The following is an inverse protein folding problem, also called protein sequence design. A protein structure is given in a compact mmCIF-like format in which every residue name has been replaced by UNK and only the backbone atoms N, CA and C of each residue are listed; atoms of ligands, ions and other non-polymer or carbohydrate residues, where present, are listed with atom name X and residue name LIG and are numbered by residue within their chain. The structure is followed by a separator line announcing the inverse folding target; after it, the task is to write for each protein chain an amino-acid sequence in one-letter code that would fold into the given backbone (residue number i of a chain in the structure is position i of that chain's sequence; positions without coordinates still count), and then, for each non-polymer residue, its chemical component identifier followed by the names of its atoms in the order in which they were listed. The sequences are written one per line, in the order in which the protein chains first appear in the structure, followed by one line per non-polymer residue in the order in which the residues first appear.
data_IF_436052570236
#
_entry.id   IF_436052570236
#
_cell.length_a   1.000
_cell.length_b   1.000
_cell.length_c   1.000
_cell.angle_alpha   90.00
_cell.angle_beta   90.00
_cell.angle_gamma   90.00
#
_symmetry.space_group_name_H-M   'P 1'
#
loop_
_entity.id
_entity.type
_entity.pdbx_description
1 polymer ?
#
# COMPACT_ATOMS: atom_id res chain seq x y z
N UNK A 1 8.34 -15.49 9.26
CA UNK A 1 7.16 -14.45 9.75
C UNK A 1 6.36 -14.27 8.87
N UNK A 2 5.93 -13.19 8.14
CA UNK A 2 4.88 -12.67 7.23
C UNK A 2 4.64 -14.02 6.45
N UNK A 3 5.37 -14.11 5.82
CA UNK A 3 5.12 -15.45 4.91
C UNK A 3 4.64 -16.37 5.65
N UNK A 4 4.29 -16.89 7.27
CA UNK A 4 3.83 -18.20 7.83
C UNK A 4 2.60 -17.65 7.83
N UNK A 5 2.48 -16.48 8.34
CA UNK A 5 0.84 -15.54 8.56
C UNK A 5 0.18 -15.88 7.01
N UNK A 6 0.72 -15.74 6.37
CA UNK A 6 -0.14 -15.78 5.16
C UNK A 6 -0.40 -16.91 4.86
N UNK A 7 0.46 -17.99 5.00
CA UNK A 7 0.63 -19.40 4.46
C UNK A 7 -0.81 -19.94 5.41
N UNK A 8 -0.67 -19.53 7.23
CA UNK A 8 -1.87 -19.92 7.67
C UNK A 8 -3.09 -19.58 7.62
N UNK A 9 -3.05 -18.23 6.76
CA UNK A 9 -4.23 -17.02 6.72
C UNK A 9 -4.73 -18.21 5.68
N UNK A 10 -3.86 -18.42 4.56
CA UNK A 10 -4.75 -18.89 3.54
C UNK A 10 -5.44 -20.19 3.37
N UNK A 11 -4.60 -20.87 4.47
CA UNK A 11 -5.14 -22.52 4.79
C UNK A 11 -6.31 -22.17 5.31
N UNK A 12 -6.92 -20.77 6.62
CA UNK A 12 -7.89 -21.03 7.05
C UNK A 12 -9.15 -20.61 6.36
N UNK A 13 -8.63 -19.52 5.56
CA UNK A 13 -9.77 -18.54 4.67
C UNK A 13 -9.83 -19.51 3.26
N UNK A 14 -9.07 -20.47 2.71
CA UNK A 14 -9.06 -20.99 1.41
C UNK A 14 -8.93 -20.65 -0.07
N UNK A 15 -7.85 -19.06 0.21
CA UNK A 15 -7.96 -18.17 -0.44
C UNK A 15 -6.36 -18.02 -0.58
N UNK A 16 -5.77 -17.57 -1.46
CA UNK A 16 -4.24 -16.90 -1.00
C UNK A 16 -4.73 -15.84 -0.75
N UNK A 17 -3.39 -15.06 0.10
CA UNK A 17 -3.45 -14.03 1.06
C UNK A 17 -1.95 -13.72 1.26
N UNK A 18 -1.89 -12.40 0.72
CA UNK A 18 -1.18 -11.65 0.72
C UNK A 18 -0.81 -10.49 1.88
N UNK A 19 0.31 -10.32 2.56
CA UNK A 19 0.76 -9.60 3.56
C UNK A 19 1.42 -8.16 3.33
N UNK A 20 0.53 -7.15 3.31
CA UNK A 20 1.07 -6.16 3.58
C UNK A 20 1.45 -5.76 4.89
N UNK A 21 2.81 -5.08 4.81
CA UNK A 21 3.20 -4.59 5.88
C UNK A 21 3.39 -3.14 6.03
N UNK A 22 2.29 -2.50 6.86
CA UNK A 22 2.09 -0.73 6.58
C UNK A 22 3.67 -0.22 6.80
N UNK A 23 4.35 0.95 6.75
CA UNK A 23 5.53 1.73 6.65
C UNK A 23 4.95 2.94 6.98
N UNK A 24 5.73 3.12 8.24
CA UNK A 24 5.39 4.73 8.82
C UNK A 24 6.15 5.90 8.06
N UNK A 25 7.15 5.36 7.00
CA UNK A 25 7.77 6.30 5.89
C UNK A 25 7.24 6.22 4.64
N UNK A 26 5.60 5.95 4.95
CA UNK A 26 5.03 5.69 3.52
C UNK A 26 5.72 5.79 1.84
N UNK A 27 7.14 4.71 2.27
CA UNK A 27 7.74 4.52 0.95
C UNK A 27 7.08 4.17 -0.32
N UNK A 28 5.83 3.45 -0.28
CA UNK A 28 4.45 3.02 -1.36
C UNK A 28 3.04 3.80 -1.20
N UNK A 29 3.10 5.33 -1.16
CA UNK A 29 2.23 5.85 -0.95
C UNK A 29 0.57 5.62 -1.12
N UNK A 30 0.87 4.91 -2.96
CA UNK A 30 -0.23 4.25 -3.71
C UNK A 30 -0.69 3.02 -2.29
N UNK A 31 0.16 1.91 -2.54
CA UNK A 31 -0.46 1.02 -2.07
C UNK A 31 -0.71 1.38 -0.38
N UNK A 32 -0.53 1.90 0.36
CA UNK A 32 -0.81 2.08 1.23
C UNK A 32 -2.07 2.83 1.97
N UNK A 33 -2.06 3.99 1.15
CA UNK A 33 -3.38 4.26 0.72
C UNK A 33 -4.42 3.38 0.43
N UNK A 34 -4.28 2.09 -0.29
CA UNK A 34 -5.69 1.02 -1.31
C UNK A 34 -5.95 0.35 0.02
N UNK A 35 -4.52 0.49 0.80
CA UNK A 35 -4.99 -0.61 2.24
C UNK A 35 -5.60 0.07 3.22
N UNK A 36 -5.80 1.17 3.46
CA UNK A 36 -5.49 1.98 4.95
C UNK A 36 -6.96 2.73 4.34
N UNK A 37 -7.15 3.83 3.13
CA UNK A 37 -8.08 4.37 3.09
C UNK A 37 -9.42 3.93 2.28
N UNK A 38 -9.27 2.65 1.47
CA UNK A 38 -10.09 1.95 0.33
C UNK A 38 -10.11 0.78 0.92
N UNK A 39 -9.64 0.02 1.94
CA UNK A 39 -9.62 -0.94 2.54
C UNK A 39 -10.92 -0.91 3.51
N UNK A 40 -11.20 -1.68 4.24
CA UNK A 40 -11.87 -2.63 5.44
C UNK A 40 -11.09 -2.64 6.41
N UNK A 41 -11.32 -1.41 7.37
CA UNK A 41 -10.76 -2.01 8.99
C UNK A 41 -11.73 -3.51 9.87
N UNK A 42 -10.86 -4.32 9.97
CA UNK A 42 -11.39 -5.80 10.56
C UNK A 42 -10.73 -5.46 12.03
N UNK A 43 -10.01 -4.91 11.96
CA UNK A 43 -9.19 -4.59 14.15
C UNK A 43 -8.73 -3.25 13.77
N UNK A 44 -9.30 -2.36 14.98
CA UNK A 44 -8.24 -1.07 15.60
C UNK A 44 -8.07 -1.56 16.98
N UNK A 45 -6.98 -1.21 17.01
CA UNK A 45 -6.61 -1.32 18.84
C UNK A 45 -6.86 0.28 19.35
N UNK A 46 -6.91 1.52 18.67
CA UNK A 46 -7.43 2.61 19.05
C UNK A 46 -7.87 3.15 17.73
N UNK A 47 -8.60 4.59 18.42
CA UNK A 47 -9.58 5.11 17.51
C UNK A 47 -9.02 5.87 16.73
N UNK A 48 -8.05 7.06 17.57
CA UNK A 48 -6.87 8.13 17.44
C UNK A 48 -5.80 7.66 16.40
N UNK A 49 -4.86 6.70 17.16
CA UNK A 49 -3.88 6.39 16.20
C UNK A 49 -4.66 5.70 14.35
N UNK A 50 -5.76 5.11 14.54
CA UNK A 50 -6.30 4.86 13.27
C UNK A 50 -6.45 5.96 12.43
N UNK A 51 -7.16 7.55 13.00
CA UNK A 51 -7.20 8.22 12.31
C UNK A 51 -6.59 8.78 11.95
N UNK A 52 -5.24 9.23 12.83
CA UNK A 52 -3.97 9.57 12.19
C UNK A 52 -3.35 8.60 11.43
N UNK A 53 -3.00 7.63 11.10
CA UNK A 53 -2.53 6.84 10.25
C UNK A 53 -3.56 7.25 8.91
N UNK A 54 -4.82 7.30 9.27
CA UNK A 54 -6.09 7.36 7.90
C UNK A 54 -5.59 9.09 7.51
N UNK A 55 -5.77 9.72 7.96
CA UNK A 55 -5.20 11.32 7.74
C UNK A 55 -3.83 11.24 7.12
N UNK A 56 -2.64 10.64 7.40
CA UNK A 56 -1.51 10.33 6.98
C UNK A 56 -1.51 10.21 5.35
N UNK A 57 -2.18 8.57 5.08
CA UNK A 57 -2.69 8.23 4.09
C UNK A 57 -3.02 9.04 3.24
N UNK A 58 -3.81 9.53 3.42
CA UNK A 58 -4.56 11.16 2.59
C UNK A 58 -3.59 11.66 1.96
N UNK A 59 -2.98 12.21 2.97
CA UNK A 59 -1.66 13.52 2.89
C UNK A 59 -0.92 12.71 1.95
N UNK A 60 -0.15 11.87 2.07
CA UNK A 60 0.82 11.47 1.09
C UNK A 60 0.42 10.76 0.16
N UNK A 61 -0.81 10.42 -0.53
CA UNK A 61 -1.76 10.28 -1.42
C UNK A 61 -1.87 11.24 -2.59
N UNK A 62 -2.22 12.66 -1.76
CA UNK A 62 -2.01 13.76 -2.63
C UNK A 62 -0.49 14.56 -2.84
N UNK A 63 -0.19 14.34 -1.98
CA UNK A 63 1.41 14.68 -2.36
C UNK A 63 1.93 13.96 -3.73
N UNK A 64 2.05 12.65 -3.36
CA UNK A 64 2.23 11.57 -4.44
C UNK A 64 1.32 12.22 -6.20
N UNK A 65 -0.10 12.10 -5.57
CA UNK A 65 -0.46 13.19 -6.88
C UNK A 65 0.22 14.11 -7.53
N UNK A 66 0.05 15.02 -6.77
CA UNK A 66 0.54 16.43 -7.26
C UNK A 66 2.00 16.45 -7.55
N UNK A 67 3.50 15.25 -7.35
CA UNK A 67 4.55 15.30 -7.79
C UNK A 67 4.57 14.21 -8.01
N UNK A 68 4.37 12.92 -7.77
CA UNK A 68 4.94 11.56 -8.19
C UNK A 68 3.76 11.02 -9.12
N UNK A 69 3.26 11.53 -9.89
CA UNK A 69 2.37 10.27 -10.76
C UNK A 69 2.83 10.32 -12.39
N UNK A 70 3.77 11.28 -12.88
CA UNK A 70 4.00 12.24 -13.95
C UNK A 70 5.08 11.37 -14.14
N UNK A 71 6.47 11.18 -12.99
CA UNK A 71 7.11 10.26 -13.06
C UNK A 71 6.99 9.06 -12.89
N UNK A 72 5.83 8.11 -12.63
CA UNK A 72 5.19 6.83 -12.15
C UNK A 72 4.39 6.53 -13.77
N UNK A 73 4.39 7.29 -14.16
CA UNK A 73 3.93 7.18 -15.60
C UNK A 73 5.12 7.23 -16.99
N UNK A 74 5.54 8.48 -16.49
CA UNK A 74 7.40 8.06 -17.30
C UNK A 74 7.96 6.69 -17.31
N UNK A 75 7.82 6.01 -16.00
CA UNK A 75 8.86 4.77 -15.46
C UNK A 75 8.24 3.82 -16.17
N UNK A 76 6.24 3.53 -15.84
CA UNK A 76 5.83 2.53 -16.65
C UNK A 76 5.53 2.68 -18.31
N UNK A 77 5.36 3.94 -18.90
CA UNK A 77 6.09 3.97 -20.09
C UNK A 77 7.46 3.45 -20.81
N UNK A 78 8.32 3.86 -20.14
CA UNK A 78 9.89 3.16 -20.50
C UNK A 78 9.91 1.93 -20.32
N UNK A 79 9.26 0.99 -19.46
CA UNK A 79 8.87 -0.38 -19.37
C UNK A 79 8.21 -0.74 -20.46
N UNK A 80 7.06 -0.23 -20.34
CA UNK A 80 6.38 -0.52 -21.62
C UNK A 80 7.13 -0.76 -23.25
N UNK A 81 7.95 0.19 -22.96
CA UNK A 81 8.73 0.21 -24.82
C UNK A 81 9.84 -0.58 -24.81
N UNK A 82 10.48 -0.78 -23.10
CA UNK A 82 11.89 -1.93 -23.15
C UNK A 82 12.89 -1.37 -23.20
N UNK A 83 12.66 0.22 -22.90
CA UNK A 83 13.59 0.74 -22.98
C UNK A 83 14.48 1.16 -20.98
N UNK A 84 14.13 -0.20 -20.29
CA UNK A 84 14.42 -0.05 -18.60
C UNK A 84 15.39 -0.81 -18.39
N UNK A 85 16.81 -0.38 -18.89
CA UNK A 85 18.28 -0.93 -18.35
C UNK A 85 17.72 -0.26 -16.94
N UNK A 86 18.02 -1.39 -16.32
CA UNK A 86 17.59 -1.35 -14.40
C UNK A 86 18.97 -1.98 -14.23
#
# INVERSE_FOLDING_TARGET
RVTEISLSLSGILGKDVNLLVLDRDFKRPMLQYNAIVLGIPVFIRGFDSYIGLYLEALYQMEDFSLFGIEWQLTISERRLKGDFNG
#
